data_IF_940277176454
#
_entry.id   IF_940277176454
#
_cell.length_a   1.000
_cell.length_b   1.000
_cell.length_c   1.000
_cell.angle_alpha   90.00
_cell.angle_beta   90.00
_cell.angle_gamma   90.00
#
_symmetry.space_group_name_H-M   'P 1'
#
loop_
_entity.id
_entity.type
_entity.pdbx_description
1 polymer ?
#
# COMPACT_ATOMS: atom_id res chain seq x y z
N UNK A 1 33.19 29.45 -15.08
CA UNK A 1 32.00 30.29 -15.22
C UNK A 1 30.91 29.73 -16.27
N UNK A 2 29.72 29.00 -15.60
CA UNK A 2 28.93 28.33 -16.91
C UNK A 2 27.42 28.92 -16.36
N UNK A 3 26.67 29.91 -17.19
CA UNK A 3 25.40 30.67 -17.21
C UNK A 3 24.13 29.40 -16.48
N UNK A 4 23.87 29.70 -15.59
CA UNK A 4 22.51 29.33 -15.57
C UNK A 4 21.58 30.35 -16.16
N UNK A 5 20.27 29.61 -16.85
CA UNK A 5 18.81 30.65 -17.65
C UNK A 5 18.35 30.60 -16.81
N UNK A 6 16.93 31.50 -15.82
CA UNK A 6 16.12 31.78 -15.42
C UNK A 6 15.06 30.92 -15.24
N UNK A 7 14.29 30.72 -14.12
CA UNK A 7 13.10 30.09 -13.78
C UNK A 7 12.03 31.09 -13.95
N UNK A 8 10.93 30.83 -14.59
CA UNK A 8 9.72 31.82 -15.20
C UNK A 8 8.78 31.56 -13.57
N UNK A 9 8.47 32.64 -13.28
CA UNK A 9 6.69 32.05 -12.21
C UNK A 9 5.45 32.74 -12.14
N UNK A 10 5.26 31.75 -13.30
CA UNK A 10 3.87 31.42 -13.09
C UNK A 10 3.05 29.94 -12.91
N UNK A 11 4.05 28.96 -12.23
CA UNK A 11 3.67 28.01 -12.04
C UNK A 11 3.86 27.52 -10.07
N UNK A 12 3.38 28.38 -9.05
CA UNK A 12 3.42 29.12 -7.72
C UNK A 12 1.83 28.09 -7.23
N UNK A 13 1.05 28.28 -7.96
CA UNK A 13 -0.04 27.65 -6.92
C UNK A 13 -0.79 26.09 -7.24
N UNK A 14 -0.03 25.90 -7.54
CA UNK A 14 -0.08 24.27 -8.15
C UNK A 14 0.62 23.31 -7.45
N UNK A 15 2.18 24.20 -7.05
CA UNK A 15 2.86 23.31 -6.06
C UNK A 15 2.74 23.68 -4.47
N UNK A 16 1.73 24.82 -4.27
CA UNK A 16 1.22 24.84 -2.73
C UNK A 16 0.81 23.60 -2.04
N UNK A 17 -0.57 23.07 -3.05
CA UNK A 17 -0.78 21.81 -2.23
C UNK A 17 -0.29 20.71 -2.44
N UNK A 18 1.07 20.64 -3.27
CA UNK A 18 2.09 19.16 -3.59
C UNK A 18 2.97 19.42 -2.48
N UNK A 19 3.24 20.96 -1.71
CA UNK A 19 4.06 20.71 -1.02
C UNK A 19 3.92 20.18 0.42
N UNK A 20 2.33 20.71 0.61
CA UNK A 20 1.80 19.99 2.11
C UNK A 20 1.72 18.22 2.29
N UNK A 21 1.90 17.70 0.88
CA UNK A 21 1.10 16.31 0.79
C UNK A 21 3.10 15.51 0.14
N UNK A 22 4.15 16.70 0.38
CA UNK A 22 5.50 16.45 -0.06
C UNK A 22 6.58 16.72 1.36
N UNK A 23 6.28 16.63 2.66
CA UNK A 23 7.34 17.18 3.34
C UNK A 23 8.38 16.43 2.80
N UNK A 24 9.45 16.99 2.44
CA UNK A 24 10.88 16.77 2.24
C UNK A 24 11.28 15.34 1.65
N UNK A 25 10.71 15.46 0.14
CA UNK A 25 11.41 14.67 -0.70
C UNK A 25 13.15 15.45 -0.74
N UNK A 26 14.16 14.77 -0.30
CA UNK A 26 15.60 15.29 -0.06
C UNK A 26 16.03 15.61 -1.48
N UNK A 27 16.97 16.33 -1.36
CA UNK A 27 18.04 16.85 -2.30
C UNK A 27 18.06 15.21 -3.08
N UNK A 28 17.90 15.80 -4.72
CA UNK A 28 17.90 15.02 -6.32
C UNK A 28 19.26 15.41 -6.24
N UNK A 29 20.19 14.29 -6.12
CA UNK A 29 21.75 13.60 -6.90
C UNK A 29 21.60 12.63 -7.30
N UNK A 30 22.02 12.82 -8.74
CA UNK A 30 21.46 12.03 -9.37
C UNK A 30 22.37 10.81 -9.73
N UNK A 31 21.62 9.68 -9.58
CA UNK A 31 22.35 7.92 -9.97
C UNK A 31 20.67 7.59 -10.36
N UNK A 32 20.45 8.06 -11.56
CA UNK A 32 19.22 7.58 -11.91
C UNK A 32 18.66 6.41 -13.02
N UNK A 33 19.01 5.26 -11.95
CA UNK A 33 18.23 3.83 -12.39
C UNK A 33 17.68 3.32 -11.13
N UNK A 34 17.72 3.61 -9.79
CA UNK A 34 16.76 3.41 -8.52
C UNK A 34 15.72 4.33 -8.43
N UNK A 35 14.52 4.72 -9.16
CA UNK A 35 13.82 5.42 -8.69
C UNK A 35 13.43 4.70 -7.18
N UNK A 36 13.30 5.05 -5.99
CA UNK A 36 13.25 4.40 -5.02
C UNK A 36 12.62 3.39 -4.59
N UNK A 37 12.90 2.09 -4.07
CA UNK A 37 11.38 1.07 -3.24
C UNK A 37 10.66 1.95 -2.75
N UNK A 38 10.91 3.27 -1.99
CA UNK A 38 10.04 3.91 -1.22
C UNK A 38 9.34 4.56 -1.75
N UNK A 39 9.28 4.91 -2.94
CA UNK A 39 8.44 5.90 -4.27
C UNK A 39 7.45 5.05 -4.49
N UNK A 40 7.78 3.58 -4.93
CA UNK A 40 6.94 3.00 -5.57
C UNK A 40 6.05 2.10 -4.43
N UNK A 41 6.37 1.75 -3.26
CA UNK A 41 5.49 1.77 -1.82
C UNK A 41 4.72 2.72 -1.56
N UNK A 42 5.24 3.80 -1.63
CA UNK A 42 4.34 5.01 -1.39
C UNK A 42 3.26 5.60 -2.28
N UNK A 43 3.70 5.48 -3.86
CA UNK A 43 2.50 5.72 -4.77
C UNK A 43 1.59 3.91 -4.51
N UNK A 44 2.11 3.39 -4.26
CA UNK A 44 0.48 1.70 -3.92
C UNK A 44 0.43 2.16 -2.76
N UNK A 45 1.03 2.56 -2.09
CA UNK A 45 -0.20 2.63 -0.10
C UNK A 45 -1.64 3.75 -0.92
N UNK A 46 -1.17 4.70 -1.52
CA UNK A 46 -2.11 5.85 -1.70
C UNK A 46 -2.91 5.26 -2.65
N UNK A 47 -2.60 4.81 -3.83
CA UNK A 47 -3.72 3.82 -4.58
C UNK A 47 -4.17 3.07 -3.49
N UNK A 48 -4.18 2.68 -3.01
CA UNK A 48 -4.79 1.73 -1.90
C UNK A 48 -6.05 2.40 -1.55
N UNK A 49 -5.07 3.66 -0.63
CA UNK A 49 -5.78 4.13 -0.21
C UNK A 49 -7.46 4.95 -0.73
N UNK A 50 -7.51 5.61 -2.05
CA UNK A 50 -7.89 5.93 -2.98
C UNK A 50 -9.11 5.00 -3.26
N UNK A 51 -8.57 4.04 -3.65
CA UNK A 51 -9.32 2.52 -3.84
C UNK A 51 -10.57 2.24 -2.68
N UNK A 52 -9.66 1.82 -1.51
CA UNK A 52 -10.60 1.53 -0.23
C UNK A 52 -11.50 2.72 -0.31
N UNK A 53 -11.50 4.35 0.02
CA UNK A 53 -12.05 5.39 0.04
C UNK A 53 -13.59 5.36 -1.18
N UNK A 54 -13.12 5.02 -2.06
CA UNK A 54 -14.37 4.80 -3.37
C UNK A 54 -15.34 3.49 -3.31
N UNK A 55 -14.42 2.86 -2.55
CA UNK A 55 -15.28 1.09 -2.26
C UNK A 55 -15.99 2.00 -1.30
N UNK A 56 -15.13 2.21 -0.07
CA UNK A 56 -16.36 2.61 0.85
C UNK A 56 -17.56 3.60 0.94
N UNK A 57 -17.33 4.27 -0.37
CA UNK A 57 -18.22 5.46 -0.88
C UNK A 57 -19.57 5.00 -2.02
N UNK A 58 -19.17 3.95 -2.25
CA UNK A 58 -20.02 3.00 -3.03
C UNK A 58 -20.77 1.75 -2.14
N UNK A 59 -20.08 1.36 -1.31
CA UNK A 59 -20.43 0.48 -0.43
C UNK A 59 -21.88 0.97 0.62
N UNK A 60 -21.50 2.56 0.83
CA UNK A 60 -22.61 3.16 2.00
C UNK A 60 -23.59 3.80 0.87
N UNK A 61 -23.23 4.25 -0.08
CA UNK A 61 -24.61 4.46 -1.24
C UNK A 61 -25.36 3.07 -1.38
N UNK A 62 -24.85 2.36 -1.50
CA UNK A 62 -25.40 0.94 -1.70
C UNK A 62 -26.38 0.10 -0.27
N UNK A 63 -25.69 0.78 0.64
CA UNK A 63 -26.72 0.47 1.85
C UNK A 63 -28.13 1.52 1.91
N UNK A 64 -27.59 2.39 1.76
CA UNK A 64 -29.00 3.28 1.35
C UNK A 64 -29.75 3.17 0.99
N UNK A 65 -29.82 3.19 -0.11
CA UNK A 65 -31.04 2.10 -1.62
C UNK A 65 -31.19 0.65 -1.40
N UNK A 66 -30.65 0.30 -0.67
CA UNK A 66 -31.09 -1.13 -0.49
C UNK A 66 -32.27 -1.08 0.94
N UNK A 67 -33.78 -1.38 0.49
CA UNK A 67 -34.50 -1.62 1.68
C UNK A 67 -35.96 -2.15 0.86
N UNK A 68 -36.31 -3.25 1.50
CA UNK A 68 -36.38 -3.46 3.05
C UNK A 68 -36.53 -5.56 2.90
N UNK A 69 -35.61 -5.84 2.12
CA UNK A 69 -34.80 -7.04 1.94
C UNK A 69 -34.60 -7.60 3.22
N UNK A 70 -35.13 -8.99 3.61
CA UNK A 70 -34.91 -9.40 5.05
C UNK A 70 -33.64 -9.13 5.76
N UNK A 71 -33.72 -7.89 6.59
CA UNK A 71 -32.66 -6.89 7.78
C UNK A 71 -31.21 -7.48 7.94
N UNK A 72 -31.71 -8.78 8.34
CA UNK A 72 -30.40 -9.49 9.22
C UNK A 72 -29.13 -9.69 8.63
N UNK A 73 -29.34 -10.29 7.20
CA UNK A 73 -28.40 -11.08 6.72
C UNK A 73 -27.65 -10.48 5.63
N UNK A 74 -28.58 -9.48 4.57
CA UNK A 74 -28.35 -8.05 4.08
C UNK A 74 -27.49 -7.28 4.73
N UNK A 75 -27.33 -6.77 6.27
CA UNK A 75 -27.02 -6.06 6.93
C UNK A 75 -25.88 -5.86 7.35
N UNK A 76 -25.76 -7.25 7.97
CA UNK A 76 -24.53 -8.03 8.60
C UNK A 76 -23.33 -8.45 7.55
N UNK A 77 -23.94 -8.90 6.23
CA UNK A 77 -22.39 -9.04 5.24
C UNK A 77 -22.74 -7.19 5.04
N UNK A 78 -23.22 -6.70 4.53
CA UNK A 78 -22.78 -4.95 3.98
C UNK A 78 -22.01 -4.47 5.24
N UNK A 79 -22.38 -4.51 6.45
CA UNK A 79 -21.67 -3.66 7.59
C UNK A 79 -20.30 -5.05 8.23
N UNK A 80 -20.25 -6.09 7.85
CA UNK A 80 -18.80 -6.92 8.03
C UNK A 80 -17.55 -6.74 6.76
N UNK A 81 -18.41 -6.31 5.22
CA UNK A 81 -17.41 -5.56 4.07
C UNK A 81 -17.31 -4.22 4.96
N UNK A 82 -17.99 -3.51 5.28
CA UNK A 82 -17.81 -1.97 5.81
C UNK A 82 -16.80 -2.17 6.44
N UNK A 83 -16.69 -2.83 7.32
CA UNK A 83 -15.84 -2.86 8.67
C UNK A 83 -14.57 -3.20 8.45
N UNK A 84 -14.59 -4.00 7.06
CA UNK A 84 -13.30 -4.74 6.78
C UNK A 84 -12.52 -3.90 5.72
N UNK A 85 -13.68 -3.31 4.95
CA UNK A 85 -12.80 -2.07 3.87
C UNK A 85 -12.28 -0.77 4.60
N UNK A 86 -12.62 -0.47 6.17
CA UNK A 86 -12.11 0.41 7.01
C UNK A 86 -10.55 -0.02 7.55
N UNK A 87 -10.42 -1.53 8.38
CA UNK A 87 -9.17 -2.13 8.83
C UNK A 87 -8.25 -1.96 8.21
N UNK A 88 -8.84 -2.64 6.43
CA UNK A 88 -7.72 -2.20 5.40
C UNK A 88 -7.03 -0.56 5.03
N UNK A 89 -8.28 0.41 5.26
CA UNK A 89 -7.60 1.46 5.25
C UNK A 89 -6.77 2.16 6.28
N UNK A 90 -7.21 1.67 7.66
CA UNK A 90 -5.93 1.96 8.55
C UNK A 90 -4.39 0.99 7.76
N UNK A 91 -4.50 -0.26 7.74
CA UNK A 91 -3.98 -0.70 7.47
C UNK A 91 -2.46 0.18 6.14
N UNK A 92 -3.43 0.76 5.31
CA UNK A 92 -2.75 1.01 4.31
C UNK A 92 -2.46 2.79 4.83
N UNK A 93 -2.96 2.89 5.68
CA UNK A 93 -1.96 4.35 6.11
C UNK A 93 -1.13 4.09 7.27
N UNK A 94 -1.21 3.05 7.96
CA UNK A 94 -0.14 2.99 8.54
C UNK A 94 1.32 1.63 7.78
N UNK A 95 0.83 1.63 6.78
CA UNK A 95 1.97 1.33 5.63
C UNK A 95 2.68 2.80 5.46
N UNK A 96 2.27 3.64 4.53
CA UNK A 96 2.38 5.03 4.05
C UNK A 96 3.09 5.93 5.01
N UNK A 97 2.89 5.82 6.91
CA UNK A 97 3.37 5.73 7.54
C UNK A 97 4.80 5.83 8.12
N UNK A 98 4.31 4.29 7.93
CA UNK A 98 5.74 3.04 7.92
C UNK A 98 7.10 3.54 7.45
N UNK A 99 6.75 3.84 5.86
CA UNK A 99 7.59 4.32 4.69
C UNK A 99 8.07 5.62 4.88
N UNK A 100 7.19 6.66 5.51
CA UNK A 100 7.59 8.02 6.10
C UNK A 100 8.67 8.20 7.28
N UNK A 101 8.37 7.56 8.36
CA UNK A 101 8.87 7.23 9.32
C UNK A 101 10.06 6.29 9.40
N UNK A 102 10.07 5.62 8.11
CA UNK A 102 10.83 4.20 8.25
C UNK A 102 10.76 3.10 9.31
N UNK A 103 10.09 3.28 9.60
CA UNK A 103 9.62 2.10 10.99
C UNK A 103 8.77 1.14 10.15
N UNK A 104 9.73 -0.08 10.48
CA UNK A 104 9.26 -1.47 9.88
C UNK A 104 7.87 -2.02 10.34
N UNK A 105 7.61 -2.05 11.75
CA UNK A 105 6.74 -2.29 12.23
C UNK A 105 5.22 -1.33 11.90
N UNK A 106 5.34 -0.74 11.35
CA UNK A 106 4.19 -0.11 10.78
C UNK A 106 3.71 -0.82 9.51
N UNK A 107 4.51 -1.13 8.86
CA UNK A 107 4.02 -1.84 7.51
C UNK A 107 3.73 -3.07 8.01
N UNK A 108 3.86 -3.66 9.14
CA UNK A 108 3.37 -5.25 9.36
C UNK A 108 1.84 -5.80 9.04
N UNK A 109 1.36 -4.60 9.91
CA UNK A 109 -0.43 -4.79 9.65
C UNK A 109 -1.00 -5.39 7.71
N UNK A 110 0.13 -4.23 7.39
CA UNK A 110 -0.40 -4.07 5.73
C UNK A 110 -0.18 -5.03 5.33
N UNK A 111 1.18 -5.84 5.37
CA UNK A 111 1.96 -6.81 5.13
C UNK A 111 0.94 -8.34 5.28
N UNK A 112 0.59 -8.41 6.65
CA UNK A 112 -0.74 -9.68 6.79
C UNK A 112 -1.58 -9.44 6.58
N UNK A 113 -2.32 -8.29 6.42
CA UNK A 113 -3.83 -8.18 5.64
C UNK A 113 -3.74 -8.40 4.39
N UNK A 114 -2.80 -7.94 3.59
CA UNK A 114 -2.43 -8.27 2.09
C UNK A 114 -2.21 -10.11 1.95
N UNK A 115 -1.33 -10.70 2.70
CA UNK A 115 -1.66 -11.88 2.77
C UNK A 115 -2.60 -12.74 2.57
N UNK A 116 -3.41 -12.58 3.95
CA UNK A 116 -4.87 -12.56 4.22
C UNK A 116 -6.13 -12.89 3.03
N UNK A 117 -5.87 -11.51 2.17
CA UNK A 117 -6.28 -10.81 1.60
C UNK A 117 -6.11 -11.46 0.13
N UNK A 118 -4.82 -11.81 -0.37
CA UNK A 118 -4.44 -12.76 -0.90
C UNK A 118 -5.01 -13.99 -1.04
N UNK A 119 -5.09 -15.30 0.26
CA UNK A 119 -5.37 -16.58 0.51
C UNK A 119 -7.16 -16.35 -0.08
N UNK A 120 -7.42 -15.34 0.82
CA UNK A 120 -9.05 -15.44 0.65
C UNK A 120 -9.32 -15.23 -0.90
N UNK A 121 -8.64 -14.13 -1.66
CA UNK A 121 -9.36 -14.14 -2.68
C UNK A 121 -8.54 -15.56 -4.08
N UNK A 122 -7.72 -16.43 -3.87
CA UNK A 122 -7.70 -17.82 -4.15
C UNK A 122 -8.69 -18.57 -3.87
N UNK A 123 -9.04 -18.57 -2.61
CA UNK A 123 -10.39 -19.14 -2.40
C UNK A 123 -11.30 -18.35 -3.15
N UNK A 124 -11.87 -17.90 -2.74
CA UNK A 124 -13.19 -17.27 -3.97
C UNK A 124 -13.35 -17.45 -5.34
N UNK A 125 -11.50 -17.34 -6.14
CA UNK A 125 -11.45 -17.57 -7.25
C UNK A 125 -12.01 -19.38 -7.59
N UNK A 126 -11.41 -20.11 -6.49
CA UNK A 126 -11.66 -20.86 -6.82
C UNK A 126 -13.50 -21.89 -6.84
N UNK A 127 -13.73 -21.10 -5.54
CA UNK A 127 -15.17 -21.27 -5.62
C UNK A 127 -16.23 -21.09 -6.88
N UNK A 128 -15.99 -19.58 -7.19
CA UNK A 128 -16.27 -18.75 -8.40
C UNK A 128 -16.45 -20.10 -9.51
N UNK A 129 -15.43 -20.06 -9.80
CA UNK A 129 -14.83 -21.17 -10.66
C UNK A 129 -15.52 -22.54 -10.87
N UNK A 130 -15.77 -23.26 -9.51
CA UNK A 130 -16.68 -24.39 -9.51
C UNK A 130 -18.12 -23.65 -9.90
N UNK A 131 -18.54 -23.15 -9.43
CA UNK A 131 -19.62 -22.26 -9.32
C UNK A 131 -20.20 -22.15 -11.09
N UNK A 132 -19.41 -21.36 -11.46
CA UNK A 132 -19.47 -21.23 -12.87
C UNK A 132 -19.35 -22.18 -13.71
N UNK A 133 -18.48 -23.16 -13.62
CA UNK A 133 -18.83 -24.37 -14.16
C UNK A 133 -19.92 -25.21 -14.25
N UNK A 134 -20.92 -25.29 -12.76
CA UNK A 134 -21.76 -25.72 -12.08
C UNK A 134 -22.98 -25.36 -13.35
N UNK A 135 -22.57 -23.58 -13.37
CA UNK A 135 -23.80 -23.41 -13.73
C UNK A 135 -24.33 -23.27 -14.98
N UNK A 136 -23.73 -24.44 -15.92
CA UNK A 136 -23.43 -24.32 -17.64
C UNK A 136 -23.15 -23.24 -18.16
N UNK A 137 -22.91 -21.94 -17.33
CA UNK A 137 -22.01 -20.62 -17.62
C UNK A 137 -20.56 -20.88 -18.79
N UNK A 138 -20.17 -21.58 -18.83
CA UNK A 138 -18.91 -22.02 -20.03
C UNK A 138 -18.25 -20.88 -20.60
N UNK A 139 -18.69 -20.10 -21.41
CA UNK A 139 -18.14 -18.95 -22.07
C UNK A 139 -17.71 -17.73 -21.22
N UNK A 140 -18.21 -17.82 -19.87
CA UNK A 140 -18.04 -16.79 -18.72
C UNK A 140 -16.17 -17.48 -18.35
N UNK A 141 -16.49 -18.40 -17.93
CA UNK A 141 -15.09 -19.30 -17.51
C UNK A 141 -14.09 -18.79 -18.60
N UNK A 142 -14.08 -18.61 -19.63
CA UNK A 142 -12.83 -18.44 -20.55
C UNK A 142 -12.47 -16.92 -20.52
N UNK A 143 -13.30 -16.36 -19.74
CA UNK A 143 -12.72 -14.72 -19.77
C UNK A 143 -12.55 -14.49 -18.29
N UNK A 144 -13.05 -15.39 -17.24
CA UNK A 144 -12.78 -15.44 -16.12
C UNK A 144 -11.57 -15.40 -15.41
N UNK A 145 -11.22 -16.80 -15.97
CA UNK A 145 -10.05 -17.48 -15.25
C UNK A 145 -9.09 -16.81 -15.67
N UNK A 146 -8.24 -16.26 -16.46
CA UNK A 146 -7.31 -15.71 -17.05
C UNK A 146 -7.38 -14.01 -16.77
N UNK A 147 -8.03 -13.38 -16.74
CA UNK A 147 -8.83 -12.26 -15.92
C UNK A 147 -8.65 -12.25 -14.41
N UNK A 148 -8.81 -13.08 -13.74
CA UNK A 148 -8.63 -13.63 -12.70
C UNK A 148 -7.24 -13.83 -11.98
N UNK A 149 -6.72 -14.88 -13.12
CA UNK A 149 -5.19 -15.38 -12.45
C UNK A 149 -3.78 -14.15 -12.90
N UNK A 150 -4.30 -12.90 -13.84
CA UNK A 150 -3.55 -11.90 -14.21
C UNK A 150 -3.78 -10.87 -12.64
N UNK A 151 -5.25 -10.57 -12.01
CA UNK A 151 -5.69 -10.24 -11.03
C UNK A 151 -4.65 -10.53 -9.90
N UNK A 152 -4.46 -11.53 -9.42
CA UNK A 152 -4.01 -12.13 -8.36
C UNK A 152 -2.67 -12.28 -8.68
N UNK A 153 -2.20 -12.74 -10.05
CA UNK A 153 -0.42 -12.73 -10.11
C UNK A 153 -0.25 -10.86 -9.88
N UNK A 154 -0.35 -9.83 -10.17
CA UNK A 154 -0.37 -8.59 -10.13
C UNK A 154 -0.61 -7.71 -9.00
N UNK A 155 -1.53 -8.64 -8.04
CA UNK A 155 -1.73 -8.51 -6.44
C UNK A 155 -0.39 -9.36 -5.49
N UNK A 156 -0.24 -10.33 -6.17
CA UNK A 156 0.79 -10.95 -5.53
C UNK A 156 2.27 -10.52 -5.68
N UNK A 157 2.19 -10.09 -6.69
CA UNK A 157 4.27 -9.21 -7.48
C UNK A 157 3.92 -7.75 -6.71
N UNK A 158 2.59 -7.25 -6.34
CA UNK A 158 2.89 -5.82 -5.24
C UNK A 158 2.86 -6.26 -3.74
N UNK A 159 2.60 -7.51 -3.52
CA UNK A 159 2.55 -7.75 -2.08
C UNK A 159 3.90 -8.28 -1.56
N UNK A 160 4.39 -8.87 -2.51
CA UNK A 160 6.06 -9.20 -2.56
C UNK A 160 6.94 -7.99 -2.28
N UNK A 161 6.67 -6.79 -3.39
CA UNK A 161 7.50 -6.14 -3.31
C UNK A 161 7.03 -4.72 -2.24
N UNK A 162 6.21 -5.02 -1.38
CA UNK A 162 5.79 -4.49 0.16
C UNK A 162 6.34 -5.32 0.99
N UNK A 163 7.18 -6.46 1.28
CA UNK A 163 7.65 -7.28 2.05
C UNK A 163 9.19 -6.97 1.88
N UNK A 164 9.42 -7.05 0.81
CA UNK A 164 11.30 -6.80 0.10
C UNK A 164 11.40 -5.18 0.80
N UNK A 165 10.38 -3.87 0.82
CA UNK A 165 10.46 -2.97 0.78
C UNK A 165 10.42 -2.44 2.33
N UNK A 166 9.45 -3.91 3.16
CA UNK A 166 9.95 -3.71 4.91
C UNK A 166 11.27 -4.56 5.28
N UNK A 167 11.77 -5.79 4.63
CA UNK A 167 13.19 -6.21 4.80
C UNK A 167 14.15 -5.46 4.76
N UNK A 168 13.95 -4.23 3.59
CA UNK A 168 15.30 -3.38 3.42
C UNK A 168 15.02 -2.18 4.17
N UNK A 169 13.99 -1.86 4.89
CA UNK A 169 14.03 -0.72 5.74
C UNK A 169 14.77 -1.53 7.42
N UNK A 170 14.49 -2.54 7.73
CA UNK A 170 14.69 -3.11 8.66
C UNK A 170 16.15 -3.53 8.99
N UNK A 171 16.47 -4.02 7.43
CA UNK A 171 18.16 -4.16 7.42
C UNK A 171 19.08 -2.89 7.54
N UNK A 172 18.43 -1.75 6.93
CA UNK A 172 18.78 -0.13 7.41
C UNK A 172 18.73 0.43 8.51
N UNK A 173 17.79 -0.26 9.44
CA UNK A 173 17.52 0.24 11.00
C UNK A 173 18.99 -0.66 11.79
N UNK A 174 18.74 -2.08 11.62
CA UNK A 174 19.79 -2.65 12.43
C UNK A 174 21.20 -2.33 11.96
N UNK A 175 21.70 -1.98 10.91
CA UNK A 175 22.96 -1.26 10.22
C UNK A 175 23.48 0.45 10.85
N UNK A 176 22.33 0.84 10.90
CA UNK A 176 21.78 2.22 11.52
C UNK A 176 22.76 2.50 13.12
N UNK A 177 21.62 1.50 13.90
CA UNK A 177 22.04 1.21 15.34
C UNK A 177 23.39 0.36 15.49
N UNK A 178 23.74 -0.32 14.80
CA UNK A 178 25.03 -1.46 15.00
C UNK A 178 26.29 0.21 15.15
N UNK A 179 26.24 0.75 14.39
CA UNK A 179 27.30 2.20 13.75
C UNK A 179 27.19 3.28 15.24
N UNK A 180 25.76 3.59 15.27
CA UNK A 180 25.63 4.44 16.48
C UNK A 180 26.34 3.63 17.43
N UNK A 181 26.13 1.99 18.20
CA UNK A 181 26.72 1.55 19.12
C UNK A 181 28.37 1.75 18.69
N UNK A 182 28.40 1.48 17.88
CA UNK A 182 30.28 1.59 17.70
C UNK A 182 30.97 2.71 17.79
N UNK A 183 30.21 4.16 17.10
CA UNK A 183 30.39 5.31 17.19
C UNK A 183 30.28 5.75 19.21
N UNK A 184 29.15 4.98 19.52
CA UNK A 184 29.32 5.42 20.96
C UNK A 184 30.50 4.63 22.21
N UNK A 185 30.69 3.53 21.26
CA UNK A 185 31.93 2.91 22.41
C UNK A 185 33.32 3.61 22.11
N UNK A 186 33.58 4.14 21.09
CA UNK A 186 35.02 5.01 20.51
C UNK A 186 34.62 6.33 21.32
N UNK A 187 33.85 6.91 21.89
CA UNK A 187 33.50 8.10 22.58
C UNK A 187 34.16 8.04 23.56
N UNK A 188 33.37 6.69 24.84
CA UNK A 188 33.76 6.02 25.62
C UNK A 188 35.39 5.79 26.14
N UNK A 189 35.70 5.31 25.19
CA UNK A 189 37.76 4.89 24.97
C UNK A 189 38.09 6.31 24.96
N UNK A 190 37.70 7.23 24.18
CA UNK A 190 38.14 8.41 24.17
C UNK A 190 38.41 9.44 25.25
N UNK A 191 36.93 8.94 26.35
CA UNK A 191 36.71 10.00 27.33
C UNK A 191 37.60 9.37 28.73
N UNK A 192 38.24 8.38 28.59
CA UNK A 192 38.73 7.92 29.83
C UNK A 192 40.24 7.87 29.71
N UNK A 193 41.25 9.19 28.94
CA UNK A 193 42.61 9.18 28.16
C UNK A 193 42.29 10.88 28.87
#
# INVERSE_FOLDING_TARGET
MKNNPLCSPKITIVILYLRIFLPRMCKWRYRCCGCSSKTFGFLYGWMGVIWRTVFTMFLAVTLTKTSPYDPNIYDIGLITVLGYVQVSLVANLFFIVGIQKEKPYFMLPFVVIGGMEIFAGIIIFCIGTVYLHASRRGYLLWGTIPMGLIVIGVYIYFWIKSIRLYNEIEIDLTKKKEENARIASIRQSLGNH
#
